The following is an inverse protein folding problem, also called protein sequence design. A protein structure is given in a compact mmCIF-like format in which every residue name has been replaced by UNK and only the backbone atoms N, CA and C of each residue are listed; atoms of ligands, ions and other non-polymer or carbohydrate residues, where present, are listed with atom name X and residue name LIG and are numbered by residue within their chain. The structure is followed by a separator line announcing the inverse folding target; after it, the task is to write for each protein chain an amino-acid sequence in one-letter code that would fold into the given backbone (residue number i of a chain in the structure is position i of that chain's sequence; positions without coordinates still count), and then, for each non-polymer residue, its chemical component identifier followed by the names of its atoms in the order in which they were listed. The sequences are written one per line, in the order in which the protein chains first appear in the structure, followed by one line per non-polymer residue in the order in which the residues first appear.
data_IF_907574821956
#
_entry.id   IF_907574821956
#
_cell.length_a   1.000
_cell.length_b   1.000
_cell.length_c   1.000
_cell.angle_alpha   90.00
_cell.angle_beta   90.00
_cell.angle_gamma   90.00
#
_symmetry.space_group_name_H-M   'P 1'
#
loop_
_entity.id
_entity.type
_entity.pdbx_description
1 polymer ?
#
# COMPACT_ATOMS: atom_id res chain seq x y z
N UNK A 1 12.71 -14.27 19.29
CA UNK A 1 11.88 -13.60 18.04
C UNK A 1 12.31 -13.46 16.78
N UNK A 2 12.30 -14.61 16.00
CA UNK A 2 12.60 -14.51 14.38
C UNK A 2 12.66 -13.43 13.97
N UNK A 3 13.97 -13.41 13.44
CA UNK A 3 14.04 -11.86 12.73
C UNK A 3 13.64 -12.05 10.96
N UNK A 4 12.32 -11.58 11.25
CA UNK A 4 11.09 -11.94 10.07
C UNK A 4 12.23 -10.47 9.02
N UNK A 5 13.15 -9.95 9.20
CA UNK A 5 14.22 -9.12 8.19
C UNK A 5 15.20 -9.66 7.98
N UNK A 6 15.68 -11.08 8.02
CA UNK A 6 16.51 -11.86 7.46
C UNK A 6 15.69 -12.45 6.56
N UNK A 7 14.29 -12.98 6.29
CA UNK A 7 13.71 -13.39 5.28
C UNK A 7 13.53 -12.73 4.34
N UNK A 8 13.21 -11.17 4.43
CA UNK A 8 13.23 -10.16 3.31
C UNK A 8 14.02 -9.84 2.33
N UNK A 9 15.20 -10.23 2.76
CA UNK A 9 16.78 -9.96 2.21
C UNK A 9 16.19 -10.46 0.59
N UNK A 10 16.89 -9.53 -0.74
CA UNK A 10 17.48 -10.36 -1.75
C UNK A 10 15.79 -10.37 -2.59
N UNK A 11 14.94 -10.61 -1.82
CA UNK A 11 13.31 -10.87 -1.81
C UNK A 11 12.80 -9.53 -2.95
N UNK A 12 12.31 -10.20 -4.37
CA UNK A 12 11.19 -9.07 -4.59
C UNK A 12 10.06 -9.21 -4.03
N UNK A 13 9.51 -7.57 -3.63
CA UNK A 13 8.12 -7.82 -3.05
C UNK A 13 7.72 -6.46 -3.36
N UNK A 14 6.40 -6.97 -4.05
CA UNK A 14 5.26 -5.76 -4.33
C UNK A 14 4.50 -5.22 -3.58
N UNK A 15 4.45 -4.13 -3.42
CA UNK A 15 3.64 -3.12 -2.31
C UNK A 15 2.46 -2.69 -3.15
N UNK A 16 0.80 -2.94 -3.37
CA UNK A 16 0.32 -2.50 -4.02
C UNK A 16 -0.72 -1.97 -2.53
N UNK A 17 -1.10 -0.52 -3.19
CA UNK A 17 -1.60 0.54 -2.52
C UNK A 17 -1.02 1.44 -1.14
N UNK A 18 -1.19 2.32 -2.30
CA UNK A 18 0.10 3.24 -1.16
C UNK A 18 -0.90 4.30 -0.65
N UNK A 19 -2.10 4.05 0.05
CA UNK A 19 -2.64 4.79 1.16
C UNK A 19 -2.18 4.75 2.12
N UNK A 20 -2.70 5.31 3.51
CA UNK A 20 -1.87 6.27 4.59
C UNK A 20 -0.95 5.13 5.21
N UNK A 21 -0.72 3.57 4.74
CA UNK A 21 0.12 2.66 5.49
C UNK A 21 1.00 2.00 4.34
N UNK A 22 0.82 2.54 2.93
CA UNK A 22 1.52 1.97 1.95
C UNK A 22 3.48 2.41 2.11
N UNK A 23 3.22 3.36 2.26
CA UNK A 23 4.25 4.21 1.75
C UNK A 23 5.50 3.86 3.09
N UNK A 24 4.84 3.65 4.32
CA UNK A 24 5.85 3.68 5.84
C UNK A 24 5.71 1.87 5.70
N UNK A 25 5.46 0.97 5.37
CA UNK A 25 5.46 -0.66 4.93
C UNK A 25 6.53 -0.40 4.22
N UNK A 26 6.64 0.34 2.81
CA UNK A 26 7.44 0.36 1.82
C UNK A 26 8.84 0.27 2.10
N UNK A 27 9.26 1.23 2.69
CA UNK A 27 10.19 1.63 3.40
C UNK A 27 10.89 1.01 4.28
N UNK A 28 10.19 0.15 5.18
CA UNK A 28 10.43 -0.45 6.47
C UNK A 28 10.96 -2.08 5.68
N UNK A 29 9.95 -2.93 4.94
CA UNK A 29 10.92 -3.93 3.69
C UNK A 29 11.77 -3.06 3.22
N UNK A 30 12.17 -2.10 2.75
CA UNK A 30 13.68 -1.54 1.54
C UNK A 30 14.83 -1.93 2.81
N UNK A 31 14.78 -1.43 4.80
CA UNK A 31 15.53 -1.46 5.44
C UNK A 31 15.81 -2.99 5.83
N UNK A 32 14.88 -3.48 5.42
CA UNK A 32 15.03 -5.17 5.70
C UNK A 32 15.98 -6.02 4.59
N UNK A 33 16.39 -5.11 3.87
CA UNK A 33 16.87 -5.67 2.60
C UNK A 33 16.26 -5.79 1.23
N UNK A 34 14.87 -5.82 1.65
CA UNK A 34 14.00 -6.56 0.26
C UNK A 34 14.15 -5.62 -1.13
N UNK A 35 14.17 -6.08 -2.62
CA UNK A 35 13.84 -5.33 -3.26
C UNK A 35 12.31 -5.05 -3.65
N UNK A 36 11.93 -3.85 -3.21
CA UNK A 36 10.25 -3.15 -2.91
C UNK A 36 10.07 -2.78 -4.32
N UNK A 37 8.73 -3.13 -5.22
CA UNK A 37 8.41 -2.92 -5.86
C UNK A 37 7.02 -2.07 -5.82
N UNK A 38 6.96 -0.86 -6.25
CA UNK A 38 5.74 0.16 -5.17
C UNK A 38 4.43 0.23 -6.27
N UNK A 39 3.71 -0.37 -6.43
CA UNK A 39 2.15 -0.30 -7.26
C UNK A 39 1.81 0.79 -6.59
N UNK A 40 1.20 2.03 -7.17
CA UNK A 40 0.43 2.58 -6.99
C UNK A 40 -0.95 3.31 -7.76
N UNK A 41 -2.12 2.34 -7.26
CA UNK A 41 -3.27 2.46 -7.64
C UNK A 41 -4.04 3.67 -7.42
N UNK A 42 -4.92 4.41 -7.87
CA UNK A 42 -5.14 5.30 -7.74
C UNK A 42 -6.68 4.95 -7.03
N UNK A 43 -7.04 4.84 -5.61
CA UNK A 43 -8.11 4.29 -4.75
C UNK A 43 -8.65 5.80 -5.36
N UNK A 44 -9.78 5.05 -5.83
CA UNK A 44 -11.26 6.29 -6.17
C UNK A 44 -11.54 6.92 -4.82
N UNK A 45 -11.02 7.33 -4.42
CA UNK A 45 -11.86 7.45 -2.59
C UNK A 45 -13.03 8.40 -2.96
N UNK A 46 -13.69 7.92 -1.94
CA UNK A 46 -15.63 8.12 -2.31
C UNK A 46 -16.33 8.96 -3.57
N UNK A 47 -16.48 8.26 -4.32
CA UNK A 47 -17.95 8.84 -4.73
C UNK A 47 -19.11 9.32 -3.21
N UNK A 48 -18.90 10.55 -3.64
CA UNK A 48 -19.93 11.72 -2.71
C UNK A 48 -20.99 11.15 -3.49
N UNK A 49 -22.23 10.28 -2.74
CA UNK A 49 -23.37 10.24 -3.54
C UNK A 49 -23.83 11.74 -3.76
N UNK A 50 -24.43 11.90 -5.25
CA UNK A 50 -24.90 13.16 -5.85
C UNK A 50 -26.48 13.18 -4.30
N UNK A 51 -26.08 13.86 -3.84
CA UNK A 51 -27.32 14.23 -3.34
C UNK A 51 -28.61 15.11 -4.05
N UNK A 52 -29.61 14.13 -3.62
CA UNK A 52 -31.03 14.86 -4.45
C UNK A 52 -31.57 14.26 -5.86
N UNK A 53 -32.14 13.54 -5.83
CA UNK A 53 -32.94 13.32 -6.92
C UNK A 53 -34.54 13.03 -5.95
N UNK A 54 -35.11 14.16 -5.36
CA UNK A 54 -36.45 14.60 -5.20
C UNK A 54 -37.38 14.35 -6.23
N UNK A 55 -38.11 13.27 -6.01
CA UNK A 55 -38.86 12.38 -7.77
C UNK A 55 -39.89 12.97 -6.93
N UNK A 56 -40.87 13.72 -7.93
CA UNK A 56 -41.68 14.09 -8.11
C UNK A 56 -43.28 12.85 -8.18
#
# INVERSE_FOLDING_TARGET
MTAAGERFAGLAVTVAGLGVSGVPAAKVLHSLGARVTVVNGVARGSASSPSGRTRP
#
